data_IF_961726285514
#
_entry.id   IF_961726285514
#
_cell.length_a   1.000
_cell.length_b   1.000
_cell.length_c   1.000
_cell.angle_alpha   90.00
_cell.angle_beta   90.00
_cell.angle_gamma   90.00
#
_symmetry.space_group_name_H-M   'P 1'
#
loop_
_entity.id
_entity.type
_entity.pdbx_description
1 polymer ?
#
# COMPACT_ATOMS: atom_id res chain seq x y z
N UNK A 1 4.81 3.86 -13.98
CA UNK A 1 4.85 4.71 -12.83
C UNK A 1 6.36 5.23 -12.56
N UNK A 2 7.26 4.11 -12.15
CA UNK A 2 8.06 4.42 -10.85
C UNK A 2 9.38 4.61 -11.81
N UNK A 3 9.28 4.45 -13.11
CA UNK A 3 10.83 4.52 -13.90
C UNK A 3 12.24 5.59 -13.80
N UNK A 4 11.25 7.09 -13.44
CA UNK A 4 12.16 8.40 -13.41
C UNK A 4 12.33 8.42 -11.86
N UNK A 5 13.31 9.30 -11.38
CA UNK A 5 13.72 9.63 -10.33
C UNK A 5 12.03 10.73 -10.28
N UNK A 6 12.03 10.64 -8.82
CA UNK A 6 10.23 11.09 -8.58
C UNK A 6 10.90 12.24 -7.20
N UNK A 7 10.14 13.26 -7.88
CA UNK A 7 10.07 14.34 -6.32
C UNK A 7 8.64 14.12 -5.56
N UNK A 8 8.89 13.51 -4.24
CA UNK A 8 7.78 13.59 -3.28
C UNK A 8 7.54 14.43 -2.78
N UNK A 9 5.70 14.75 -2.30
CA UNK A 9 5.48 16.00 -1.42
C UNK A 9 5.87 15.80 0.02
N UNK A 10 5.82 16.21 1.10
CA UNK A 10 5.83 15.77 2.40
C UNK A 10 4.52 15.04 3.14
N UNK A 11 5.06 14.08 3.88
CA UNK A 11 4.34 12.85 3.93
C UNK A 11 3.57 13.29 5.09
N UNK A 12 2.18 13.14 5.00
CA UNK A 12 0.47 13.57 5.92
C UNK A 12 0.16 12.21 6.30
N UNK A 13 0.04 12.51 8.02
CA UNK A 13 -0.25 11.30 8.93
C UNK A 13 -1.72 11.38 8.49
N UNK A 14 -2.45 10.28 8.37
CA UNK A 14 -3.53 9.59 7.68
C UNK A 14 -4.61 9.49 9.04
N UNK A 15 -5.76 10.11 9.06
CA UNK A 15 -7.34 9.55 10.06
C UNK A 15 -7.61 8.22 10.46
N UNK A 16 -7.99 7.85 11.70
CA UNK A 16 -7.67 6.60 11.51
C UNK A 16 -9.34 6.04 11.09
N UNK A 17 -9.99 6.53 10.32
CA UNK A 17 -10.90 6.47 9.75
C UNK A 17 -10.60 5.68 8.28
N UNK A 18 -9.94 7.15 7.42
CA UNK A 18 -8.94 6.41 6.09
C UNK A 18 -8.30 5.37 6.22
N UNK A 19 -7.48 5.27 7.14
CA UNK A 19 -6.98 3.94 7.53
C UNK A 19 -7.56 2.10 7.43
N UNK A 20 -8.70 2.86 8.44
CA UNK A 20 -9.73 1.70 8.13
C UNK A 20 -10.28 0.97 7.11
N UNK A 21 -10.62 2.02 6.24
CA UNK A 21 -11.33 1.99 4.72
C UNK A 21 -10.13 1.29 4.21
N UNK A 22 -8.76 2.14 3.92
CA UNK A 22 -7.73 2.00 2.90
C UNK A 22 -8.04 0.28 3.46
N UNK A 23 -7.72 -0.31 5.09
CA UNK A 23 -7.80 -1.42 4.75
C UNK A 23 -8.07 -2.40 4.53
N UNK A 24 -9.83 -2.11 4.64
CA UNK A 24 -10.56 -2.82 4.17
C UNK A 24 -10.80 -3.00 2.80
N UNK A 25 -10.67 -1.80 1.60
CA UNK A 25 -10.57 -1.65 0.39
C UNK A 25 -9.79 -2.88 -0.26
N UNK A 26 -8.27 -3.26 0.68
CA UNK A 26 -7.06 -3.76 0.29
C UNK A 26 -7.54 -5.56 0.64
N UNK A 27 -8.37 -5.76 1.96
CA UNK A 27 -8.76 -7.15 2.35
C UNK A 27 -9.92 -8.00 1.31
N UNK A 28 -10.88 -7.05 0.54
CA UNK A 28 -11.67 -6.65 -0.64
C UNK A 28 -10.40 -6.98 -2.05
N UNK A 29 -9.49 -6.12 -2.32
CA UNK A 29 -8.41 -6.48 -3.37
C UNK A 29 -7.79 -7.96 -3.41
N UNK A 30 -7.35 -8.34 -2.14
CA UNK A 30 -6.06 -9.24 -1.77
C UNK A 30 -6.79 -9.70 -0.50
N UNK A 31 -8.03 -10.99 -0.43
CA UNK A 31 -8.43 -11.58 0.57
C UNK A 31 -7.51 -12.61 1.36
N UNK A 32 -6.85 -13.23 0.24
CA UNK A 32 -5.38 -14.10 1.11
C UNK A 32 -4.62 -13.00 2.17
N UNK A 33 -4.43 -12.14 2.02
CA UNK A 33 -3.55 -10.99 2.67
C UNK A 33 -4.01 -11.18 4.19
N UNK A 34 -5.57 -11.80 4.11
CA UNK A 34 -6.21 -11.52 5.53
C UNK A 34 -5.58 -12.20 7.03
N UNK A 35 -4.78 -13.31 6.71
CA UNK A 35 -4.30 -13.68 7.58
C UNK A 35 -3.09 -13.13 8.25
N UNK A 36 -2.38 -12.22 7.38
CA UNK A 36 -0.98 -11.51 7.53
C UNK A 36 -1.50 -9.98 8.25
N UNK A 37 -2.89 -9.42 7.54
CA UNK A 37 -3.02 -8.22 7.52
C UNK A 37 -2.48 -7.08 9.01
N UNK A 38 -2.22 -7.90 10.56
CA UNK A 38 -2.11 -7.49 11.32
C UNK A 38 -0.52 -7.21 11.51
N UNK A 39 0.35 -8.10 10.39
CA UNK A 39 1.33 -7.84 10.32
C UNK A 39 1.33 -6.73 8.97
N UNK A 40 0.85 -6.57 8.38
CA UNK A 40 1.10 -5.82 7.14
C UNK A 40 0.50 -4.21 7.50
N UNK A 41 -0.51 -4.04 8.64
CA UNK A 41 -0.95 -2.66 8.93
C UNK A 41 -1.71 -2.72 10.20
N UNK A 42 -0.47 -2.92 11.36
CA UNK A 42 -0.64 -2.90 12.35
C UNK A 42 -1.79 -1.99 13.17
N UNK A 43 -2.86 -2.59 14.09
CA UNK A 43 -3.68 -1.51 14.89
C UNK A 43 -3.13 -0.30 15.18
N UNK A 44 -2.41 -0.04 15.85
CA UNK A 44 -1.16 0.62 16.48
C UNK A 44 -0.61 2.04 16.12
N UNK A 45 -0.13 1.10 14.51
CA UNK A 45 0.81 1.80 14.10
C UNK A 45 0.14 2.73 12.86
N UNK A 46 1.10 4.11 12.54
CA UNK A 46 0.67 5.39 11.86
C UNK A 46 0.82 4.92 10.60
N UNK A 47 -0.03 5.03 10.10
CA UNK A 47 -0.33 5.07 8.61
C UNK A 47 -0.38 6.70 7.65
N UNK A 48 0.61 6.81 6.59
CA UNK A 48 1.07 8.20 6.36
C UNK A 48 0.85 8.16 4.89
N UNK A 49 -0.09 9.12 4.31
CA UNK A 49 0.49 8.98 2.60
C UNK A 49 1.58 10.17 2.12
N UNK A 50 2.25 9.97 0.94
CA UNK A 50 2.96 10.70 0.54
C UNK A 50 2.60 11.03 -1.26
N UNK A 51 1.97 12.34 -1.49
CA UNK A 51 1.81 12.41 -3.12
C UNK A 51 3.03 11.94 -3.78
N UNK A 52 3.09 11.77 -5.01
CA UNK A 52 3.77 11.62 -5.59
C UNK A 52 3.22 12.29 -7.21
N UNK A 53 4.32 12.29 -8.00
CA UNK A 53 3.79 12.47 -9.57
C UNK A 53 2.87 11.86 -10.94
N UNK A 54 2.08 11.81 -11.31
CA UNK A 54 1.37 10.46 -11.99
C UNK A 54 0.26 10.63 -11.06
N UNK A 55 -0.40 11.35 -9.98
CA UNK A 55 -1.35 11.35 -9.31
C UNK A 55 -1.62 9.94 -8.62
N UNK A 56 -0.29 9.17 -8.58
CA UNK A 56 0.38 8.23 -7.23
C UNK A 56 0.40 8.82 -5.77
N UNK A 57 -0.46 8.17 -5.21
CA UNK A 57 -0.38 7.88 -3.69
C UNK A 57 0.45 7.20 -3.21
N UNK A 58 2.11 7.26 -2.33
CA UNK A 58 2.07 5.93 -1.69
C UNK A 58 2.13 6.16 -0.39
N UNK A 59 1.45 4.97 0.39
CA UNK A 59 0.76 4.78 1.80
C UNK A 59 2.02 3.96 2.46
N UNK A 60 2.42 4.74 3.82
CA UNK A 60 3.51 4.09 4.28
C UNK A 60 3.31 3.68 5.84
N UNK A 61 3.60 3.04 6.14
CA UNK A 61 3.57 2.62 7.61
C UNK A 61 4.74 3.24 8.82
N UNK A 62 4.61 3.76 9.94
CA UNK A 62 5.56 3.92 10.91
C UNK A 62 6.49 4.51 10.19
N UNK A 63 6.29 5.72 9.63
CA UNK A 63 7.49 6.50 8.41
C UNK A 63 8.45 5.99 7.58
N UNK A 64 8.43 4.69 7.43
CA UNK A 64 9.75 4.01 6.96
C UNK A 64 9.12 2.83 6.09
N UNK A 65 7.91 2.12 6.11
CA UNK A 65 7.55 1.12 5.28
C UNK A 65 6.33 1.58 4.07
N UNK A 66 6.87 1.21 3.45
CA UNK A 66 5.94 1.16 1.83
C UNK A 66 5.17 0.00 1.91
N UNK A 67 4.00 0.37 1.67
CA UNK A 67 3.22 -0.48 1.81
C UNK A 67 2.06 -1.31 0.77
N UNK A 68 1.67 0.20 0.36
CA UNK A 68 0.40 0.20 -1.18
C UNK A 68 1.03 1.19 -1.69
N UNK A 69 0.11 1.65 -3.21
CA UNK A 69 0.12 2.70 -3.98
C UNK A 69 -1.13 3.01 -4.50
N UNK A 70 -1.52 3.83 -5.15
CA UNK A 70 -2.77 4.45 -5.30
C UNK A 70 -2.86 5.60 -6.10
N UNK A 71 -3.09 5.12 -7.32
CA UNK A 71 -3.32 6.07 -8.58
C UNK A 71 -5.00 6.76 -8.90
N UNK A 72 -4.99 7.78 -8.92
CA UNK A 72 -6.49 8.62 -8.71
C UNK A 72 -7.49 7.80 -7.55
N UNK A 73 -8.14 7.56 -8.39
CA UNK A 73 -9.15 6.64 -7.39
C UNK A 73 -9.26 5.41 -7.45
N UNK A 74 -7.92 4.22 -8.26
CA UNK A 74 -8.40 3.06 -8.50
C UNK A 74 -8.06 2.05 -7.89
N UNK A 75 -7.84 0.94 -8.31
CA UNK A 75 -7.40 -0.23 -7.13
C UNK A 75 -6.18 0.19 -6.28
N UNK A 76 -5.87 -0.41 -4.89
CA UNK A 76 -4.93 -0.25 -4.30
C UNK A 76 -3.83 -1.55 -5.22
N UNK A 77 -2.85 -0.88 -4.76
CA UNK A 77 -1.70 -2.06 -5.72
C UNK A 77 -0.75 -1.91 -4.51
N UNK A 78 -0.34 -3.25 -4.50
CA UNK A 78 0.65 -3.74 -3.58
C UNK A 78 2.17 -3.07 -3.40
N UNK A 79 2.92 -3.03 -1.99
CA UNK A 79 4.19 -2.65 -2.71
C UNK A 79 5.31 -4.03 -3.08
N UNK A 80 5.88 -4.33 -4.16
CA UNK A 80 6.48 -5.64 -4.29
C UNK A 80 7.14 -6.25 -3.34
N UNK A 81 8.14 -5.40 -2.45
CA UNK A 81 8.45 -6.25 -1.01
C UNK A 81 7.39 -6.77 -0.39
N UNK A 82 5.84 -6.53 -0.43
CA UNK A 82 5.36 -6.65 0.58
C UNK A 82 4.91 -8.00 -0.22
N UNK A 83 4.40 -8.19 -2.08
CA UNK A 83 4.38 -9.00 -2.37
C UNK A 83 5.42 -10.36 -2.06
N UNK A 84 6.83 -10.02 -2.11
CA UNK A 84 7.77 -11.17 -2.27
C UNK A 84 7.74 -11.64 -0.43
N UNK A 85 7.51 -10.79 0.40
CA UNK A 85 6.99 -11.33 2.04
C UNK A 85 5.75 -12.51 1.86
N UNK A 86 4.83 -12.14 1.09
CA UNK A 86 3.40 -13.03 0.65
C UNK A 86 3.36 -13.35 -0.44
N UNK A 87 4.13 -13.99 -0.90
CA UNK A 87 3.65 -14.06 -2.52
C UNK A 87 2.51 -15.00 -2.50
N UNK A 88 2.51 -15.96 -1.77
CA UNK A 88 1.05 -17.11 -1.98
C UNK A 88 -0.64 -16.16 -1.48
N UNK A 89 0.04 -14.64 -1.52
CA UNK A 89 -1.52 -13.68 -1.33
C UNK A 89 -1.93 -12.98 -2.08
N UNK A 90 -1.08 -12.91 -3.33
CA UNK A 90 -1.19 -12.00 -4.81
C UNK A 90 -1.23 -13.43 -5.74
N UNK A 91 -2.48 -12.92 -6.93
CA UNK A 91 -2.11 -13.42 -8.11
C UNK A 91 -0.39 -13.47 -8.63
N UNK A 92 -0.05 -14.67 -9.21
CA UNK A 92 1.11 -14.83 -9.92
C UNK A 92 0.86 -15.10 -11.51
N UNK A 93 1.68 -14.14 -12.39
CA UNK A 93 1.44 -14.35 -13.68
C UNK A 93 2.90 -14.81 -14.01
N UNK A 94 3.07 -16.03 -14.81
CA UNK A 94 4.47 -16.32 -15.59
C UNK A 94 4.73 -15.96 -16.90
N UNK A 95 5.53 -15.39 -17.27
CA UNK A 95 6.36 -15.37 -18.87
C UNK A 95 7.22 -16.02 -19.42
N UNK A 96 6.98 -16.07 -20.44
CA UNK A 96 8.48 -16.73 -21.12
C UNK A 96 9.58 -16.24 -21.16
#
# INVERSE_FOLDING_TARGET
MFKKDLQAAPKQKLKSSVQRSLRQALLTTYPLLSPYIDEVLPKKASLSSIKLPDRNTLYVVDAATPVFYQQDSGDILPHLRLVHRFPQSFPSVRID
#
